data_IF_595144617079
#
_entry.id   IF_595144617079
#
_cell.length_a   1.000
_cell.length_b   1.000
_cell.length_c   1.000
_cell.angle_alpha   90.00
_cell.angle_beta   90.00
_cell.angle_gamma   90.00
#
_symmetry.space_group_name_H-M   'P 1'
#
loop_
_entity.id
_entity.type
_entity.pdbx_description
1 polymer ?
#
# COMPACT_ATOMS: atom_id res chain seq x y z
N UNK A 1 -19.89 -16.24 -2.73
CA UNK A 1 -20.48 -14.53 -2.24
C UNK A 1 -19.60 -14.19 -3.23
N UNK A 2 -21.07 -13.11 -3.85
CA UNK A 2 -20.80 -12.47 -5.26
C UNK A 2 -20.34 -10.92 -4.69
N UNK A 3 -19.12 -10.08 -4.59
CA UNK A 3 -18.97 -8.89 -3.96
C UNK A 3 -19.74 -8.03 -5.40
N UNK A 4 -20.11 -7.22 -4.63
CA UNK A 4 -20.90 -5.81 -4.99
C UNK A 4 -20.50 -4.54 -5.18
N UNK A 5 -19.88 -4.43 -6.77
CA UNK A 5 -18.99 -3.33 -7.28
C UNK A 5 -19.95 -2.06 -6.41
N UNK A 6 -19.91 -0.90 -6.28
CA UNK A 6 -20.67 -0.11 -5.64
C UNK A 6 -19.77 0.84 -4.39
N UNK A 7 -19.10 1.07 -4.45
CA UNK A 7 -18.56 2.85 -4.28
C UNK A 7 -17.18 2.79 -4.75
N UNK A 8 -17.34 3.88 -5.54
CA UNK A 8 -15.18 4.34 -5.73
C UNK A 8 -14.53 3.69 -5.61
N UNK A 9 -14.27 2.86 -7.16
CA UNK A 9 -12.96 1.51 -6.72
C UNK A 9 -11.74 2.29 -6.58
N UNK A 10 -11.26 2.07 -5.67
CA UNK A 10 -9.77 2.09 -5.85
C UNK A 10 -9.28 0.21 -5.27
N UNK A 11 -8.32 -0.31 -6.96
CA UNK A 11 -8.39 -1.68 -6.46
C UNK A 11 -6.79 -1.78 -5.92
N UNK A 12 -6.21 -2.65 -5.08
CA UNK A 12 -4.98 -2.62 -4.15
C UNK A 12 -4.49 -4.20 -4.74
N UNK A 13 -3.55 -4.18 -5.27
CA UNK A 13 -3.01 -5.56 -5.39
C UNK A 13 -2.48 -6.23 -4.47
N UNK A 14 -1.85 -7.56 -4.33
CA UNK A 14 -1.02 -8.27 -4.17
C UNK A 14 0.38 -7.82 -4.12
N UNK A 15 1.35 -7.12 -3.20
CA UNK A 15 2.78 -6.78 -3.51
C UNK A 15 3.67 -7.64 -4.28
N UNK A 16 4.46 -7.67 -5.35
CA UNK A 16 5.42 -8.69 -5.75
C UNK A 16 6.66 -7.89 -5.78
N UNK A 17 7.61 -8.68 -5.44
CA UNK A 17 7.61 -9.91 -4.84
C UNK A 17 6.94 -9.71 -3.46
N UNK A 18 6.84 -10.84 -2.57
CA UNK A 18 6.03 -11.56 -1.63
C UNK A 18 6.46 -13.13 -0.95
N UNK A 19 7.39 -13.49 -0.06
CA UNK A 19 8.13 -12.30 0.63
C UNK A 19 9.57 -11.62 -0.44
N UNK A 20 9.78 -10.35 0.38
CA UNK A 20 10.93 -9.87 -0.56
C UNK A 20 12.42 -9.34 0.11
N UNK A 21 13.13 -9.13 -0.68
CA UNK A 21 14.09 -8.59 0.13
C UNK A 21 14.78 -7.38 -0.77
N UNK A 22 15.29 -6.19 -0.37
CA UNK A 22 15.37 -5.36 0.16
C UNK A 22 13.60 -4.36 -0.42
N UNK A 23 12.93 -4.43 -1.36
CA UNK A 23 12.46 -3.79 -2.58
C UNK A 23 11.28 -4.44 -2.55
N UNK A 24 9.90 -4.14 -2.60
CA UNK A 24 8.66 -5.00 -3.44
C UNK A 24 7.68 -3.64 -3.73
N UNK A 25 7.08 -3.94 -5.38
CA UNK A 25 6.19 -3.18 -5.97
C UNK A 25 5.12 -3.29 -5.66
N UNK A 26 4.10 -2.18 -5.40
CA UNK A 26 2.75 -2.48 -4.74
C UNK A 26 2.07 -1.28 -5.94
N UNK A 27 0.97 -2.38 -6.81
CA UNK A 27 -0.08 -2.20 -7.68
C UNK A 27 -0.92 -1.55 -7.33
N UNK A 28 -1.93 -0.60 -7.62
CA UNK A 28 -3.03 -0.03 -7.58
C UNK A 28 -3.65 0.90 -8.12
N UNK A 29 -5.15 0.26 -8.44
CA UNK A 29 -5.69 1.55 -9.58
C UNK A 29 -6.63 2.06 -9.14
N UNK A 30 -6.82 3.67 -9.47
CA UNK A 30 -7.86 4.41 -9.64
C UNK A 30 -9.34 4.58 -10.56
N UNK A 31 -10.28 4.62 -10.49
CA UNK A 31 -11.39 4.54 -11.21
C UNK A 31 -10.98 6.28 -11.64
N UNK A 32 -11.11 7.31 -10.40
CA UNK A 32 -11.12 8.46 -11.10
C UNK A 32 -10.25 9.48 -10.16
N UNK A 33 -9.89 10.49 -10.38
CA UNK A 33 -9.15 11.24 -9.48
C UNK A 33 -9.73 11.71 -8.45
N UNK A 34 -8.54 10.94 -7.48
CA UNK A 34 -8.62 11.14 -6.36
C UNK A 34 -7.65 11.42 -4.90
N UNK A 35 -8.35 12.09 -4.20
CA UNK A 35 -7.16 11.51 -2.81
C UNK A 35 -6.35 10.40 -2.25
N UNK A 36 -5.31 9.60 -2.05
CA UNK A 36 -5.07 8.69 -2.14
C UNK A 36 -3.67 8.82 -0.80
N UNK A 37 -3.89 8.00 0.44
CA UNK A 37 -2.87 7.79 1.11
C UNK A 37 -2.62 6.45 1.37
N UNK A 38 -1.31 6.15 0.68
CA UNK A 38 -0.67 4.67 0.87
C UNK A 38 0.05 4.38 1.90
N UNK A 39 0.11 3.36 3.02
CA UNK A 39 1.25 3.63 3.98
C UNK A 39 1.44 2.47 3.75
N UNK A 40 2.51 2.11 5.01
CA UNK A 40 2.81 1.18 5.49
C UNK A 40 2.76 0.65 6.79
N UNK A 41 2.36 -0.47 7.88
CA UNK A 41 2.00 -0.18 9.18
C UNK A 41 2.83 -1.56 9.34
N UNK A 42 3.23 -1.80 10.81
CA UNK A 42 3.62 -2.85 11.51
C UNK A 42 2.09 -3.53 12.22
N UNK A 43 2.52 -4.49 12.82
CA UNK A 43 1.36 -5.23 13.48
C UNK A 43 0.82 -4.86 14.55
N UNK A 44 1.62 -3.58 15.18
CA UNK A 44 0.85 -2.63 16.42
C UNK A 44 0.06 -1.74 15.08
N UNK A 45 0.05 -1.82 14.12
CA UNK A 45 -0.81 -0.75 13.78
C UNK A 45 0.21 0.92 13.78
N UNK A 46 1.36 0.73 13.78
CA UNK A 46 2.39 1.76 13.85
C UNK A 46 2.80 2.40 12.22
N UNK A 47 2.47 3.40 12.05
CA UNK A 47 2.28 3.70 10.63
C UNK A 47 4.43 4.17 10.58
N UNK A 48 4.78 2.71 9.28
CA UNK A 48 6.41 2.71 9.74
C UNK A 48 6.65 3.43 8.32
N UNK A 49 5.80 3.53 7.25
CA UNK A 49 6.58 4.66 6.05
C UNK A 49 4.89 5.04 5.19
N UNK A 50 5.34 6.33 4.44
CA UNK A 50 4.54 6.96 3.73
C UNK A 50 4.84 6.94 2.59
N UNK A 51 3.93 6.04 1.54
CA UNK A 51 4.51 5.88 0.55
C UNK A 51 4.33 6.68 -0.95
N UNK A 52 2.77 7.28 -0.87
CA UNK A 52 2.16 8.15 -1.78
C UNK A 52 1.23 8.79 -1.25
N UNK A 53 0.84 9.82 -1.04
CA UNK A 53 0.11 11.00 -0.61
C UNK A 53 -0.04 12.39 -1.54
N UNK A 54 -1.86 12.64 -2.06
CA UNK A 54 -1.80 13.56 -2.28
C UNK A 54 -3.12 13.18 -3.81
N UNK A 55 -3.41 14.25 -4.20
CA UNK A 55 -4.43 13.45 -5.22
C UNK A 55 -3.34 12.99 -6.73
N UNK A 56 -4.46 11.87 -6.85
CA UNK A 56 -3.50 11.04 -8.48
C UNK A 56 -4.92 11.01 -9.05
N UNK A 57 -4.60 11.17 -10.53
CA UNK A 57 -5.52 10.58 -11.77
C UNK A 57 -6.00 9.43 -11.41
N UNK A 58 -7.00 9.14 -12.32
CA UNK A 58 -7.64 7.77 -12.78
C UNK A 58 -6.21 7.01 -13.75
N UNK A 59 -6.40 5.80 -12.89
CA UNK A 59 -5.52 4.67 -13.85
C UNK A 59 -5.08 3.72 -13.11
N UNK A 60 -3.69 3.18 -13.42
CA UNK A 60 -3.17 2.55 -12.72
C UNK A 60 -1.64 3.39 -11.80
N UNK A 61 -1.05 3.00 -10.81
CA UNK A 61 -0.56 3.55 -10.07
C UNK A 61 0.62 2.17 -9.64
N UNK A 62 2.11 2.67 -9.30
CA UNK A 62 3.12 1.40 -8.67
C UNK A 62 3.73 2.35 -7.63
N UNK A 63 3.92 1.90 -6.74
CA UNK A 63 5.23 2.28 -5.76
C UNK A 63 6.06 1.53 -5.32
N UNK A 64 7.39 2.02 -4.82
CA UNK A 64 8.17 0.68 -4.55
C UNK A 64 8.28 0.98 -3.13
N UNK A 65 8.02 -0.18 -2.34
CA UNK A 65 8.83 -0.10 -0.69
C UNK A 65 10.12 -0.80 -0.87
N UNK A 66 11.30 0.23 -0.35
CA UNK A 66 12.82 -0.10 -0.21
C UNK A 66 12.79 -0.94 0.84
N UNK A 67 11.77 -0.77 2.36
CA UNK A 67 12.03 -1.25 3.33
C UNK A 67 12.36 -0.28 4.10
N UNK A 68 12.72 0.94 3.54
CA UNK A 68 12.96 2.26 4.45
C UNK A 68 11.84 2.95 5.89
N UNK A 69 11.99 3.19 6.42
CA UNK A 69 10.72 3.94 7.46
C UNK A 69 11.13 5.34 6.90
N UNK A 70 10.05 6.16 7.75
CA UNK A 70 9.90 7.41 7.48
C UNK A 70 11.11 8.17 8.38
N UNK A 71 11.44 7.41 8.96
CA UNK A 71 12.50 8.37 9.84
C UNK A 71 13.86 7.99 9.81
N UNK A 72 13.84 7.24 8.18
CA UNK A 72 14.74 7.10 7.66
C UNK A 72 16.17 5.57 7.99
N UNK A 73 15.32 5.21 8.94
CA UNK A 73 16.04 3.55 9.11
C UNK A 73 15.18 2.60 8.60
N UNK A 74 16.11 1.03 8.22
CA UNK A 74 15.43 0.13 7.70
C UNK A 74 14.41 -0.32 8.75
N UNK A 75 13.53 -0.89 8.11
CA UNK A 75 12.18 -1.40 8.99
C UNK A 75 13.04 -2.95 9.10
N UNK A 76 12.29 -3.60 10.36
CA UNK A 76 13.10 -4.90 10.50
C UNK A 76 12.96 -6.11 9.63
N UNK A 77 12.70 -7.12 9.81
CA UNK A 77 12.58 -8.12 9.01
C UNK A 77 10.97 -8.59 9.51
N UNK A 78 10.06 -9.08 9.25
CA UNK A 78 8.70 -9.45 9.60
C UNK A 78 7.38 -8.99 8.84
N UNK A 79 6.52 -9.19 9.08
CA UNK A 79 5.09 -8.86 8.55
C UNK A 79 4.75 -7.22 8.98
N UNK A 80 4.44 -6.49 7.49
CA UNK A 80 3.93 -5.70 7.48
C UNK A 80 2.24 -5.96 6.41
N UNK A 81 1.69 -4.62 7.03
CA UNK A 81 0.07 -4.30 6.44
C UNK A 81 0.41 -2.93 5.17
N UNK A 82 0.23 -2.66 4.06
CA UNK A 82 0.27 -1.65 3.33
C UNK A 82 -1.54 -1.01 3.17
N UNK A 83 -1.80 0.07 3.05
CA UNK A 83 -2.86 0.33 3.38
C UNK A 83 -3.53 1.49 2.36
N UNK A 84 -3.97 1.49 1.30
CA UNK A 84 -4.76 2.31 0.68
C UNK A 84 -5.91 2.80 0.90
N UNK A 85 -6.05 4.18 1.32
CA UNK A 85 -7.01 5.13 1.49
C UNK A 85 -7.40 5.98 0.77
N UNK A 86 -9.03 6.06 0.43
CA UNK A 86 -9.33 7.65 -0.65
C UNK A 86 -10.66 7.84 0.31
N UNK A 87 -11.34 8.91 0.00
CA UNK A 87 -12.20 8.95 0.59
C UNK A 87 -13.26 8.59 0.78
N UNK A 88 -13.68 7.42 -0.17
CA UNK A 88 -14.61 6.60 0.03
C UNK A 88 -14.54 4.94 -0.09
N UNK A 89 -13.01 4.62 -0.06
CA UNK A 89 -12.48 3.52 -0.19
C UNK A 89 -10.80 3.13 0.98
N UNK A 90 -11.24 1.81 1.72
CA UNK A 90 -9.88 1.65 2.62
C UNK A 90 -9.88 0.11 2.29
N UNK A 91 -8.73 0.38 1.81
CA UNK A 91 -8.15 -1.33 1.14
C UNK A 91 -6.97 -1.30 1.67
N UNK A 92 -6.83 -2.90 2.48
CA UNK A 92 -4.95 -3.13 2.54
C UNK A 92 -5.10 -4.97 2.16
N UNK A 93 -3.53 -4.99 2.49
CA UNK A 93 -3.19 -6.39 2.07
C UNK A 93 -1.94 -6.59 2.96
N UNK A 94 -1.21 -7.66 3.04
CA UNK A 94 -0.17 -8.47 4.17
C UNK A 94 0.57 -8.65 3.06
N UNK A 95 2.52 -7.88 3.76
CA UNK A 95 3.56 -8.55 3.03
C UNK A 95 4.87 -8.62 4.25
N UNK A 96 5.67 -9.82 3.81
CA UNK A 96 6.98 -10.24 4.48
C UNK A 96 7.95 -9.41 4.06
N UNK A 97 8.62 -8.69 4.82
CA UNK A 97 10.52 -8.34 4.52
C UNK A 97 11.45 -9.34 5.02
N UNK A 98 11.76 -9.83 4.37
CA UNK A 98 13.07 -10.75 4.90
C UNK A 98 14.45 -10.23 5.39
N UNK A 99 14.83 -9.25 5.02
CA UNK A 99 16.35 -9.04 4.93
C UNK A 99 17.32 -9.68 3.93
#
# INVERSE_FOLDING_TARGET
TTDVPGAGAALLSQNFPNPFNPSTRIDFSLERDTRVDLAVFDLAGRRVASLSQGVLSAGEHHVIWDGRTDLGGSAPAGQYRYVLATPTVRTSRSMILLK
#
